data_IF_028396129752
#
_entry.id   IF_028396129752
#
_cell.length_a   1.000
_cell.length_b   1.000
_cell.length_c   1.000
_cell.angle_alpha   90.00
_cell.angle_beta   90.00
_cell.angle_gamma   90.00
#
_symmetry.space_group_name_H-M   'P 1'
#
loop_
_entity.id
_entity.type
_entity.pdbx_description
1 polymer ?
#
# COMPACT_ATOMS: atom_id res chain seq x y z
N UNK A 1 -0.38 7.82 17.85
CA UNK A 1 -1.56 7.77 16.49
C UNK A 1 -0.72 6.89 15.25
N UNK A 2 -1.17 5.47 15.22
CA UNK A 2 -0.45 4.34 14.16
C UNK A 2 -0.80 4.54 12.53
N UNK A 3 0.52 4.86 11.80
CA UNK A 3 0.71 4.63 10.62
C UNK A 3 1.32 3.61 10.16
N UNK A 4 0.19 2.78 9.10
CA UNK A 4 0.75 1.58 8.46
C UNK A 4 1.03 2.22 7.22
N UNK A 5 2.74 2.21 7.00
CA UNK A 5 3.09 2.35 5.68
C UNK A 5 3.87 0.85 4.96
N UNK A 6 3.35 1.52 3.69
CA UNK A 6 4.00 0.93 2.39
C UNK A 6 4.57 1.57 1.55
N UNK A 7 5.66 1.20 1.04
CA UNK A 7 6.44 1.33 0.13
C UNK A 7 6.60 0.54 -0.65
N UNK A 8 6.48 0.73 -2.23
CA UNK A 8 6.02 -0.39 -3.51
C UNK A 8 7.21 0.68 -4.42
N UNK A 9 7.77 -0.59 -4.72
CA UNK A 9 8.94 -0.57 -6.33
C UNK A 9 7.99 -1.60 -7.42
N UNK A 10 7.64 -0.53 -8.11
CA UNK A 10 7.09 -1.58 -8.99
C UNK A 10 7.86 -1.17 -10.47
N UNK A 11 8.11 -2.37 -10.93
CA UNK A 11 8.69 -2.34 -12.67
C UNK A 11 8.04 -1.02 -13.86
N UNK A 12 8.53 -0.07 -14.35
CA UNK A 12 8.16 0.87 -14.90
C UNK A 12 7.24 0.43 -16.35
N UNK A 13 6.95 -0.60 -16.94
CA UNK A 13 6.06 -0.58 -17.77
C UNK A 13 4.79 -1.49 -17.49
N UNK A 14 4.64 -1.73 -15.99
CA UNK A 14 3.27 -1.98 -15.50
C UNK A 14 3.30 -0.51 -14.42
N UNK A 15 3.48 0.34 -13.86
CA UNK A 15 3.48 1.27 -12.94
C UNK A 15 2.51 1.99 -12.84
N UNK A 16 2.21 2.09 -14.61
CA UNK A 16 0.84 3.34 -14.65
C UNK A 16 -0.44 2.38 -14.30
N UNK A 17 -0.42 1.55 -14.51
CA UNK A 17 -1.66 0.16 -14.80
C UNK A 17 -1.85 -0.33 -13.15
N UNK A 18 -0.74 -0.40 -12.17
CA UNK A 18 -0.91 -0.79 -11.10
C UNK A 18 -0.95 0.78 -10.33
N UNK A 19 -0.52 2.00 -10.55
CA UNK A 19 -0.93 3.24 -10.19
C UNK A 19 -2.58 3.26 -9.74
N UNK A 20 -2.71 3.12 -11.20
CA UNK A 20 -4.49 3.15 -11.77
C UNK A 20 -4.86 2.11 -10.64
N UNK A 21 -5.28 0.97 -10.82
CA UNK A 21 -5.83 -0.02 -9.64
C UNK A 21 -5.19 0.33 -8.30
N UNK A 22 -4.53 0.51 -7.60
CA UNK A 22 -3.89 1.14 -6.21
C UNK A 22 -4.90 2.38 -6.09
N UNK A 23 -5.19 3.58 -7.13
CA UNK A 23 -5.79 4.48 -6.65
C UNK A 23 -7.74 3.98 -7.05
N UNK A 24 -7.95 3.72 -7.90
CA UNK A 24 -9.69 2.63 -7.82
C UNK A 24 -9.74 2.00 -7.27
N UNK A 25 -9.36 1.01 -6.93
CA UNK A 25 -9.64 -0.63 -6.45
C UNK A 25 -8.81 -0.43 -5.05
N UNK A 26 -7.78 -1.10 -5.29
CA UNK A 26 -7.20 -1.75 -4.04
C UNK A 26 -6.84 -0.54 -2.44
N UNK A 27 -6.74 0.27 -3.11
CA UNK A 27 -6.69 1.80 -1.67
C UNK A 27 -8.51 1.72 -1.35
N UNK A 28 -9.78 1.99 -2.37
CA UNK A 28 -10.84 2.03 -1.90
C UNK A 28 -10.80 0.85 -0.69
N UNK A 29 -10.81 -0.72 -1.37
CA UNK A 29 -10.98 -1.75 -1.18
C UNK A 29 -10.32 -1.66 0.03
N UNK A 30 -9.07 -0.55 0.57
CA UNK A 30 -8.28 -1.62 2.05
C UNK A 30 -9.58 -0.37 3.25
N UNK A 31 -10.02 0.65 2.10
CA UNK A 31 -10.52 1.77 3.17
C UNK A 31 -12.03 1.16 3.88
N UNK A 32 -12.66 0.40 2.92
CA UNK A 32 -13.82 -0.32 2.76
C UNK A 32 -14.05 -0.90 3.93
N UNK A 33 -12.48 -1.77 4.45
CA UNK A 33 -12.68 -2.94 5.39
C UNK A 33 -12.97 -2.20 7.06
N UNK A 34 -12.69 -0.68 7.05
CA UNK A 34 -13.30 -0.06 8.52
C UNK A 34 -12.27 0.24 9.29
N UNK A 35 -10.75 -0.23 9.06
CA UNK A 35 -9.93 -0.38 9.94
C UNK A 35 -9.39 0.71 9.79
N UNK A 36 -8.91 1.73 9.25
CA UNK A 36 -8.18 3.40 8.56
C UNK A 36 -9.54 4.04 8.32
N UNK A 37 -8.94 5.59 8.87
CA UNK A 37 -9.64 6.31 8.75
C UNK A 37 -9.41 6.82 7.55
N UNK A 38 -8.09 7.24 7.19
CA UNK A 38 -7.49 7.69 5.84
C UNK A 38 -6.55 7.56 5.10
N UNK A 39 -5.92 7.96 4.24
CA UNK A 39 -4.69 7.45 3.61
C UNK A 39 -3.58 9.00 3.00
N UNK A 40 -2.53 8.74 2.96
CA UNK A 40 -1.78 9.39 2.00
C UNK A 40 -1.48 8.59 1.04
N UNK A 41 -0.93 8.93 -0.81
CA UNK A 41 -0.79 8.33 -1.63
C UNK A 41 0.15 9.10 -2.39
N UNK A 42 1.21 8.67 -2.96
CA UNK A 42 2.09 9.69 -3.64
C UNK A 42 3.12 8.61 -4.01
N UNK A 43 3.92 9.40 -5.36
CA UNK A 43 5.27 8.99 -5.92
C UNK A 43 6.42 9.09 -4.68
N UNK A 44 7.16 8.16 -4.64
CA UNK A 44 8.52 8.59 -4.00
C UNK A 44 9.56 9.76 -4.72
N UNK A 45 9.58 10.88 -5.00
CA UNK A 45 10.99 11.44 -5.75
C UNK A 45 12.15 11.58 -5.26
N UNK A 46 12.53 11.29 -3.84
CA UNK A 46 13.24 10.73 -3.40
C UNK A 46 13.49 10.30 -1.90
N UNK A 47 14.30 8.99 -1.71
CA UNK A 47 15.23 8.76 -3.06
C UNK A 47 15.04 8.21 -4.33
N UNK A 48 15.22 8.30 -5.16
CA UNK A 48 14.66 7.86 -6.62
C UNK A 48 14.53 6.30 -6.29
N UNK A 49 13.38 5.50 -7.05
CA UNK A 49 13.92 3.92 -7.21
C UNK A 49 15.17 3.66 -7.99
N UNK A 50 15.48 2.32 -8.38
CA UNK A 50 16.17 1.68 -8.88
C UNK A 50 15.83 1.59 -9.96
N UNK A 51 16.56 1.56 -11.48
CA UNK A 51 16.55 1.65 -12.86
C UNK A 51 15.80 0.69 -13.44
N UNK A 52 14.63 0.94 -13.75
CA UNK A 52 14.00 0.42 -14.05
C UNK A 52 12.73 -0.40 -13.15
N UNK A 53 12.92 0.69 -12.49
CA UNK A 53 11.64 1.07 -11.58
C UNK A 53 10.76 2.30 -10.96
N UNK A 54 9.46 2.23 -10.91
CA UNK A 54 8.84 3.57 -9.90
C UNK A 54 8.67 2.89 -7.94
N UNK A 55 8.52 4.04 -7.48
CA UNK A 55 8.81 4.22 -5.91
C UNK A 55 7.37 4.41 -5.72
N UNK A 56 6.22 4.30 -4.89
CA UNK A 56 5.50 4.77 -4.59
C UNK A 56 4.97 4.69 -3.01
N UNK A 57 4.38 5.50 -2.05
CA UNK A 57 4.45 5.25 -0.87
C UNK A 57 3.11 5.52 -0.30
N UNK A 58 2.29 4.18 0.14
CA UNK A 58 0.82 4.96 0.83
C UNK A 58 1.40 4.20 2.72
N UNK A 59 0.48 5.69 2.99
CA UNK A 59 0.39 5.73 4.33
C UNK A 59 -0.93 5.45 4.62
N UNK A 60 -1.39 4.63 5.41
CA UNK A 60 -2.60 4.46 6.42
C UNK A 60 -2.62 4.90 7.63
N UNK A 61 -3.84 5.38 7.79
CA UNK A 61 -4.18 6.28 9.36
C UNK A 61 -5.06 5.19 10.08
N UNK A 62 -4.38 4.13 11.13
CA UNK A 62 -5.07 3.76 11.43
C UNK A 62 -6.03 3.88 12.89
N UNK A 63 -7.65 3.68 12.62
CA UNK A 63 -8.70 4.22 13.64
C UNK A 63 -7.97 3.52 15.17
N UNK A 64 -7.63 2.57 15.51
CA UNK A 64 -6.77 2.47 16.42
C UNK A 64 -5.62 1.15 16.30
N UNK A 65 -5.19 1.03 17.87
CA UNK A 65 -3.64 0.00 17.76
C UNK A 65 -4.23 -1.13 17.21
N UNK A 66 -5.52 -1.68 17.77
CA UNK A 66 -6.35 -2.66 17.68
C UNK A 66 -6.97 -3.25 16.15
N UNK A 67 -7.37 -1.79 16.03
CA UNK A 67 -8.11 -2.32 14.15
C UNK A 67 -7.10 -2.59 13.33
N UNK A 68 -5.87 -1.75 13.91
CA UNK A 68 -4.40 -2.52 12.62
C UNK A 68 -4.20 -3.55 13.17
N UNK A 69 -4.41 -4.27 14.25
CA UNK A 69 -3.57 -5.42 14.57
C UNK A 69 -4.52 -6.06 13.65
N UNK A 70 -6.16 -6.10 13.72
CA UNK A 70 -7.40 -7.25 13.34
C UNK A 70 -7.04 -7.18 11.73
N UNK A 71 -6.78 -5.44 11.08
CA UNK A 71 -6.76 -5.49 9.18
C UNK A 71 -5.52 -6.64 9.48
N UNK A 72 -4.32 -6.54 9.57
CA UNK A 72 -3.02 -7.41 9.70
C UNK A 72 -3.23 -9.22 9.63
N UNK A 73 -4.42 -9.25 10.53
CA UNK A 73 -4.55 -10.60 10.41
C UNK A 73 -5.72 -11.27 9.96
N UNK A 74 -6.74 -10.46 9.46
CA UNK A 74 -7.82 -10.71 8.85
C UNK A 74 -7.93 -10.49 7.57
N UNK A 75 -7.44 -8.81 7.00
CA UNK A 75 -7.91 -8.49 5.92
C UNK A 75 -6.82 -8.33 4.93
N UNK A 76 -5.43 -8.38 5.75
CA UNK A 76 -4.12 -7.91 5.01
C UNK A 76 -3.69 -8.99 3.79
N UNK A 77 -4.07 -10.36 4.38
CA UNK A 77 -3.64 -11.50 3.37
C UNK A 77 -4.87 -11.53 2.60
N UNK A 78 -5.64 -11.47 2.45
CA UNK A 78 -7.07 -11.29 1.13
C UNK A 78 -6.64 -10.63 0.43
N UNK A 79 -6.46 -9.60 0.56
CA UNK A 79 -6.10 -8.17 -0.18
C UNK A 79 -4.93 -8.45 -0.83
N UNK A 80 -3.79 -8.87 -0.97
CA UNK A 80 -2.64 -9.14 -1.14
C UNK A 80 -2.83 -10.11 -2.16
N UNK A 81 -3.60 -11.77 -1.97
CA UNK A 81 -3.93 -12.56 -3.01
C UNK A 81 -4.89 -12.32 -3.79
N UNK A 82 -5.31 -10.70 -3.75
CA UNK A 82 -6.48 -10.51 -4.87
C UNK A 82 -5.78 -9.44 -5.77
N UNK A 83 -4.19 -9.05 -5.97
CA UNK A 83 -3.84 -8.76 -6.75
C UNK A 83 -3.46 -9.44 -8.13
N UNK A 84 -3.93 -8.21 -9.06
CA UNK A 84 -4.12 -8.94 -10.64
C UNK A 84 -2.70 -9.17 -10.92
N UNK A 85 -2.50 -10.71 -11.81
CA UNK A 85 -2.12 -11.70 -12.20
C UNK A 85 -0.90 -11.05 -13.30
N UNK A 86 -1.65 -9.66 -13.89
CA UNK A 86 -0.10 -8.87 -14.36
C UNK A 86 0.75 -8.24 -13.69
N UNK A 87 0.46 -8.41 -12.19
CA UNK A 87 1.68 -7.35 -11.26
C UNK A 87 2.18 -8.52 -10.30
N UNK A 88 1.87 -9.68 -10.58
CA UNK A 88 2.69 -10.83 -9.87
C UNK A 88 4.19 -10.46 -10.29
N UNK A 89 5.03 -10.82 -9.58
CA UNK A 89 6.43 -10.89 -9.56
C UNK A 89 6.92 -9.28 -9.97
N UNK A 90 6.37 -8.25 -10.62
CA UNK A 90 6.67 -7.04 -10.92
C UNK A 90 6.53 -5.83 -10.05
N UNK A 91 6.28 -6.39 -8.51
CA UNK A 91 6.87 -5.06 -7.76
C UNK A 91 7.31 -5.79 -6.72
N UNK A 92 7.52 -4.87 -5.51
CA UNK A 92 8.19 -5.53 -4.00
C UNK A 92 7.57 -4.33 -3.13
N UNK A 93 7.24 -4.76 -1.87
CA UNK A 93 6.32 -3.89 -1.12
C UNK A 93 6.85 -4.03 -0.12
N UNK A 94 7.79 -3.41 0.93
CA UNK A 94 8.20 -2.87 2.13
C UNK A 94 7.53 -2.09 2.83
N UNK A 95 7.14 -2.72 4.49
CA UNK A 95 6.25 -2.25 5.25
C UNK A 95 6.64 -1.63 6.56
N UNK A 96 5.87 -1.02 7.34
CA UNK A 96 6.59 -0.83 8.64
C UNK A 96 4.95 0.09 9.55
N UNK A 97 5.61 -0.12 10.67
CA UNK A 97 3.96 0.50 11.74
C UNK A 97 4.87 1.27 12.40
N UNK A 98 4.36 2.55 12.12
CA UNK A 98 4.82 3.89 12.80
C UNK A 98 4.08 4.30 13.65
N UNK A 99 4.33 4.58 14.66
CA UNK A 99 3.51 5.37 16.00
C UNK A 99 3.95 7.03 15.97
N UNK A 100 2.99 7.62 15.46
CA UNK A 100 3.39 8.84 15.52
C UNK A 100 2.85 9.57 17.25
N UNK A 101 3.75 10.71 17.11
CA UNK A 101 3.55 11.12 18.57
C UNK A 101 3.07 12.25 18.24
#
# INVERSE_FOLDING_TARGET
MRIYAVRVEVEVEVAEAWYRWMVYTHIPEVLQTGYFRGHRFGEVVEPPAPAGYRAFLVLYEAASAESLQAYLEKEAPRLRAAYPPEFQGRFRAERWVWEMQ
#
